data_IF_031415632390
#
_entry.id   IF_031415632390
#
_cell.length_a   1.000
_cell.length_b   1.000
_cell.length_c   1.000
_cell.angle_alpha   90.00
_cell.angle_beta   90.00
_cell.angle_gamma   90.00
#
_symmetry.space_group_name_H-M   'P 1'
#
loop_
_entity.id
_entity.type
_entity.pdbx_description
1 polymer ?
#
# COMPACT_ATOMS: atom_id res chain seq x y z
N UNK A 1 17.95 62.06 29.21
CA UNK A 1 19.05 61.63 30.12
C UNK A 1 19.01 59.91 30.16
N UNK A 2 20.13 59.47 29.38
CA UNK A 2 20.69 57.81 29.72
C UNK A 2 19.71 56.39 30.13
N UNK A 3 19.78 55.87 29.27
CA UNK A 3 20.72 55.14 29.10
C UNK A 3 20.82 53.58 29.32
N UNK A 4 20.39 52.33 28.43
CA UNK A 4 21.29 51.45 28.77
C UNK A 4 20.51 50.43 27.66
N UNK A 5 20.95 50.08 26.72
CA UNK A 5 21.13 48.98 25.59
C UNK A 5 22.25 48.38 25.28
N UNK A 6 22.85 47.38 25.89
CA UNK A 6 23.61 46.53 25.30
C UNK A 6 23.49 44.87 26.26
N UNK A 7 23.26 44.29 25.52
CA UNK A 7 23.84 42.68 26.27
C UNK A 7 22.45 41.26 26.14
N UNK A 8 21.25 41.77 25.66
CA UNK A 8 20.65 40.60 24.75
C UNK A 8 20.65 40.25 23.61
N UNK A 9 21.69 41.04 22.73
CA UNK A 9 22.51 40.74 21.40
C UNK A 9 23.51 40.15 21.32
N UNK A 10 24.48 39.46 22.19
CA UNK A 10 25.26 38.65 22.30
C UNK A 10 24.73 37.30 22.33
N UNK A 11 24.28 37.52 23.59
CA UNK A 11 23.68 36.20 23.69
C UNK A 11 23.00 35.09 22.88
N UNK A 12 22.17 35.88 21.90
CA UNK A 12 21.41 34.99 20.84
C UNK A 12 22.19 34.68 19.90
N UNK A 13 23.11 35.42 19.26
CA UNK A 13 23.91 34.47 18.22
C UNK A 13 25.12 33.64 18.56
N UNK A 14 25.26 33.61 20.07
CA UNK A 14 25.87 32.59 20.34
C UNK A 14 24.99 31.09 20.34
N UNK A 15 23.79 31.15 20.88
CA UNK A 15 22.91 30.06 21.24
C UNK A 15 22.36 29.70 19.80
N UNK A 16 22.16 30.68 18.89
CA UNK A 16 21.72 30.10 17.37
C UNK A 16 23.17 29.38 16.54
N UNK A 17 24.50 30.36 16.95
CA UNK A 17 25.53 28.99 16.39
C UNK A 17 26.01 27.94 17.10
N UNK A 18 25.51 27.46 18.26
CA UNK A 18 25.40 26.43 18.89
C UNK A 18 24.69 25.38 18.64
N UNK A 19 23.52 25.49 18.41
CA UNK A 19 22.28 24.44 17.88
C UNK A 19 22.20 24.36 16.50
N UNK A 20 23.24 25.66 15.81
CA UNK A 20 23.28 25.12 14.50
C UNK A 20 24.44 24.17 14.01
N UNK A 21 25.34 23.93 15.35
CA UNK A 21 26.32 23.34 14.70
C UNK A 21 25.88 21.92 15.70
N UNK A 22 25.07 21.59 17.05
CA UNK A 22 24.47 20.61 17.38
C UNK A 22 23.50 19.69 16.17
N UNK A 23 22.50 20.53 15.32
CA UNK A 23 21.86 20.01 14.37
C UNK A 23 22.71 19.39 13.10
N UNK A 24 24.05 19.94 12.83
CA UNK A 24 24.28 19.40 12.09
C UNK A 24 25.34 17.69 12.59
N UNK A 25 25.74 17.95 13.84
CA UNK A 25 26.71 16.77 14.24
C UNK A 25 25.58 15.66 14.49
N UNK A 26 24.64 15.82 14.78
CA UNK A 26 23.01 14.64 14.92
C UNK A 26 23.05 13.86 13.44
N UNK A 27 22.27 14.77 12.56
CA UNK A 27 22.44 13.71 11.19
C UNK A 27 23.82 13.40 10.60
N UNK A 28 24.93 13.94 11.01
CA UNK A 28 26.06 13.01 10.19
C UNK A 28 26.43 12.44 11.35
N UNK A 29 26.14 11.80 12.59
CA UNK A 29 26.44 11.12 13.04
C UNK A 29 25.57 9.95 13.02
N UNK A 30 24.14 9.89 12.96
CA UNK A 30 23.48 9.15 12.18
C UNK A 30 23.34 9.04 10.81
N UNK A 31 23.75 9.44 9.92
CA UNK A 31 24.20 9.24 8.83
C UNK A 31 25.26 8.38 8.41
N UNK A 32 26.56 8.35 9.15
CA UNK A 32 28.07 7.70 9.55
C UNK A 32 27.33 6.39 9.81
N UNK A 33 26.89 6.09 10.88
CA UNK A 33 26.34 4.98 12.05
C UNK A 33 25.26 4.26 10.64
N UNK A 34 24.36 4.80 9.67
CA UNK A 34 23.52 3.98 8.91
C UNK A 34 24.59 3.55 7.58
N UNK A 35 25.44 4.35 7.05
CA UNK A 35 26.41 4.15 6.25
C UNK A 35 27.25 2.76 6.71
N UNK A 36 27.60 2.36 8.40
CA UNK A 36 28.61 1.34 8.14
C UNK A 36 27.63 0.17 8.68
N UNK A 37 26.14 0.30 9.08
CA UNK A 37 25.39 -0.57 9.16
C UNK A 37 24.91 -1.17 8.06
N UNK A 38 24.96 -0.16 6.93
CA UNK A 38 24.47 -1.13 5.64
C UNK A 38 25.57 -1.31 4.74
N UNK A 39 26.33 -1.37 4.63
CA UNK A 39 28.17 -2.39 4.91
C UNK A 39 27.67 -3.16 4.84
N UNK A 40 27.48 -4.23 6.44
CA UNK A 40 27.01 -5.54 6.52
C UNK A 40 26.39 -6.24 5.89
N UNK A 41 25.16 -5.59 6.11
CA UNK A 41 24.15 -6.20 4.95
C UNK A 41 24.94 -6.20 3.83
N UNK A 42 25.08 -5.46 3.18
CA UNK A 42 26.13 -5.52 1.69
C UNK A 42 26.97 -6.39 1.54
N UNK A 43 27.97 -6.49 2.44
CA UNK A 43 28.80 -7.78 2.75
C UNK A 43 28.35 -9.30 2.77
N UNK A 44 27.41 -9.29 3.75
CA UNK A 44 26.40 -10.60 3.67
C UNK A 44 25.96 -10.88 2.58
N UNK A 45 25.51 -10.16 1.54
CA UNK A 45 24.48 -9.99 0.71
C UNK A 45 25.24 -10.68 -0.76
N UNK A 46 26.95 -10.24 -0.68
CA UNK A 46 27.90 -10.35 -1.79
C UNK A 46 28.62 -12.05 -1.23
N UNK A 47 28.46 -12.54 0.28
CA UNK A 47 28.77 -13.28 0.36
C UNK A 47 27.30 -14.51 -0.10
N UNK A 48 26.20 -14.40 0.65
CA UNK A 48 25.30 -15.36 0.36
C UNK A 48 25.24 -15.05 -1.45
N UNK A 49 25.75 -14.51 -2.51
CA UNK A 49 25.89 -14.48 -3.80
C UNK A 49 26.86 -15.86 -3.76
N UNK A 50 27.94 -15.99 -3.32
CA UNK A 50 28.92 -16.71 -3.79
C UNK A 50 28.90 -17.82 -3.47
N UNK A 51 27.75 -17.98 -2.11
CA UNK A 51 26.97 -19.49 -1.75
C UNK A 51 26.07 -19.79 -2.74
N UNK A 52 25.74 -19.23 -3.68
CA UNK A 52 24.59 -19.04 -4.21
C UNK A 52 22.98 -19.27 -3.98
N UNK A 53 22.91 -18.46 -2.80
CA UNK A 53 21.88 -18.35 -1.46
C UNK A 53 20.99 -17.69 -2.10
N UNK A 54 21.28 -16.21 -2.56
CA UNK A 54 20.68 -15.03 -2.89
C UNK A 54 19.62 -15.47 -3.45
N UNK A 55 19.07 -16.35 -4.48
CA UNK A 55 17.62 -16.87 -5.52
C UNK A 55 16.83 -17.45 -4.62
N UNK A 56 17.15 -18.72 -3.41
CA UNK A 56 16.56 -19.44 -2.74
C UNK A 56 16.03 -18.91 -1.48
N UNK A 57 16.82 -17.33 -0.83
CA UNK A 57 16.57 -16.73 0.11
C UNK A 57 15.20 -16.04 -0.69
N UNK A 58 14.95 -15.24 -1.85
CA UNK A 58 13.86 -14.52 -1.79
C UNK A 58 12.76 -15.58 -2.34
N UNK A 59 12.88 -16.21 -3.00
CA UNK A 59 11.73 -17.26 -3.39
C UNK A 59 11.56 -17.81 -2.12
N UNK A 60 12.18 -18.37 -0.54
CA UNK A 60 11.78 -18.50 0.29
C UNK A 60 10.82 -17.41 1.25
N UNK A 61 11.45 -16.21 1.29
CA UNK A 61 10.38 -15.00 1.84
C UNK A 61 8.84 -15.17 1.14
N UNK A 62 9.07 -15.23 -0.51
CA UNK A 62 7.81 -14.92 -1.15
C UNK A 62 6.68 -15.68 -0.54
N UNK A 63 7.44 -17.12 -0.55
CA UNK A 63 6.60 -18.48 -0.08
C UNK A 63 6.08 -18.11 1.05
N UNK A 64 7.20 -17.74 2.35
CA UNK A 64 6.43 -17.25 3.36
C UNK A 64 5.33 -16.28 3.35
N UNK A 65 5.28 -15.46 2.42
CA UNK A 65 4.20 -14.71 2.22
C UNK A 65 2.95 -15.37 1.39
N UNK A 66 3.15 -15.84 1.03
CA UNK A 66 1.83 -16.24 0.21
C UNK A 66 1.08 -17.53 0.93
N UNK A 67 1.80 -18.35 1.56
CA UNK A 67 1.34 -19.69 2.48
C UNK A 67 0.74 -18.98 3.89
N UNK A 68 1.19 -17.89 4.59
CA UNK A 68 0.80 -17.32 5.43
C UNK A 68 -0.19 -16.13 5.21
N UNK A 69 -0.02 -15.80 4.43
CA UNK A 69 -0.66 -14.02 4.23
C UNK A 69 -1.92 -14.19 2.73
N UNK A 70 -2.58 -15.21 2.93
CA UNK A 70 -3.30 -15.45 1.81
C UNK A 70 -4.24 -14.76 0.91
N UNK A 71 -4.71 -13.34 1.61
CA UNK A 71 -5.67 -12.50 1.61
C UNK A 71 -3.99 -11.69 0.48
N UNK A 72 -3.08 -12.10 0.40
CA UNK A 72 -2.16 -11.00 -0.67
C UNK A 72 -1.87 -12.03 -2.14
N UNK A 73 -2.34 -12.94 -1.77
CA UNK A 73 -2.20 -13.90 -3.19
C UNK A 73 -2.78 -12.99 -4.23
N UNK A 74 -3.89 -12.22 -4.53
CA UNK A 74 -4.35 -11.82 -5.79
C UNK A 74 -3.26 -10.42 -6.44
N UNK A 75 -2.53 -9.58 -5.70
CA UNK A 75 -1.64 -9.20 -5.80
C UNK A 75 -0.84 -10.02 -7.41
N UNK A 76 -0.44 -11.12 -7.22
CA UNK A 76 0.47 -12.05 -7.92
C UNK A 76 -0.65 -12.74 -8.91
N UNK A 77 -0.34 -13.10 -10.15
CA UNK A 77 -1.20 -14.15 -11.38
C UNK A 77 -0.30 -15.56 -10.99
N UNK A 78 0.65 -15.52 -10.20
CA UNK A 78 0.74 -16.59 -9.81
C UNK A 78 0.32 -17.06 -8.16
N UNK A 79 -0.23 -16.43 -7.30
CA UNK A 79 -0.89 -16.80 -6.18
C UNK A 79 -1.89 -17.27 -6.32
N UNK A 80 -2.81 -16.48 -7.81
CA UNK A 80 -4.08 -16.48 -7.95
C UNK A 80 -4.00 -18.34 -7.99
N UNK A 81 -3.19 -19.10 -8.74
CA UNK A 81 -2.71 -20.43 -9.46
C UNK A 81 -2.49 -21.43 -8.20
N UNK A 82 -2.34 -20.52 -6.96
CA UNK A 82 -2.28 -21.75 -5.41
C UNK A 82 -3.31 -22.64 -5.46
N UNK A 83 -2.79 -23.54 -5.17
CA UNK A 83 -4.17 -24.71 -4.27
C UNK A 83 -3.44 -25.73 -3.92
N UNK A 84 -3.72 -25.29 -2.23
CA UNK A 84 -3.18 -25.64 -1.27
C UNK A 84 -3.52 -27.40 -0.67
N UNK A 85 -4.85 -27.62 -2.05
CA UNK A 85 -5.20 -28.94 -1.38
C UNK A 85 -4.44 -30.01 -2.36
N UNK A 86 -3.67 -29.61 -3.26
CA UNK A 86 -2.53 -30.19 -4.40
C UNK A 86 -1.67 -30.56 -3.17
N UNK A 87 -1.05 -32.13 -2.96
CA UNK A 87 0.56 -31.61 -2.27
C UNK A 87 1.71 -30.73 -3.08
N UNK A 88 1.67 -31.48 -3.78
CA UNK A 88 2.74 -30.81 -4.48
C UNK A 88 2.81 -29.19 -5.12
N UNK A 89 2.00 -28.16 -4.38
CA UNK A 89 1.41 -26.68 -4.83
C UNK A 89 2.71 -26.16 -4.44
N UNK A 90 3.51 -26.19 -3.83
CA UNK A 90 5.14 -25.53 -3.32
C UNK A 90 5.74 -25.78 -4.97
N UNK A 91 5.89 -27.16 -5.42
CA UNK A 91 6.81 -27.75 -6.64
C UNK A 91 6.35 -26.91 -7.95
N UNK A 92 4.71 -26.31 -7.91
CA UNK A 92 4.01 -26.14 -9.49
C UNK A 92 4.75 -24.59 -8.65
N UNK A 93 4.50 -24.29 -7.85
CA UNK A 93 5.43 -22.67 -7.40
C UNK A 93 6.50 -22.37 -8.02
N UNK A 94 7.01 -22.93 -7.76
CA UNK A 94 8.60 -23.04 -8.04
C UNK A 94 9.04 -22.96 -8.76
N UNK A 95 8.05 -24.08 -10.01
CA UNK A 95 8.28 -24.35 -11.66
C UNK A 95 7.69 -23.15 -12.26
N UNK A 96 6.89 -22.38 -11.68
CA UNK A 96 5.44 -20.73 -12.29
C UNK A 96 6.82 -20.06 -12.84
N UNK A 97 6.50 -19.68 -14.14
CA UNK A 97 7.35 -18.94 -14.71
C UNK A 97 7.12 -17.32 -14.02
N UNK A 98 6.39 -16.71 -13.74
CA UNK A 98 5.80 -15.59 -13.18
C UNK A 98 6.51 -15.31 -11.74
N UNK A 99 6.80 -16.65 -11.05
CA UNK A 99 6.94 -16.73 -10.08
C UNK A 99 8.35 -16.51 -9.71
N UNK A 100 9.44 -17.39 -10.85
CA UNK A 100 11.06 -17.07 -10.41
C UNK A 100 11.09 -15.94 -11.13
N UNK A 101 10.63 -15.55 -12.04
CA UNK A 101 10.90 -14.19 -12.76
C UNK A 101 10.65 -13.07 -11.71
N UNK A 102 9.81 -13.01 -11.03
CA UNK A 102 9.72 -12.00 -9.93
C UNK A 102 10.61 -11.82 -8.52
N UNK A 103 11.00 -13.31 -8.84
CA UNK A 103 12.28 -13.29 -7.71
C UNK A 103 13.63 -13.28 -7.92
N UNK A 104 13.76 -13.47 -9.07
CA UNK A 104 15.12 -12.55 -9.75
C UNK A 104 14.59 -11.25 -10.27
N UNK A 105 13.55 -10.71 -10.34
CA UNK A 105 13.79 -9.45 -10.47
C UNK A 105 14.00 -8.38 -8.61
N UNK A 106 13.25 -8.83 -7.89
CA UNK A 106 13.56 -8.52 -6.22
C UNK A 106 15.03 -8.74 -5.95
N UNK A 107 16.19 -9.95 -6.33
CA UNK A 107 17.01 -10.45 -6.16
C UNK A 107 18.16 -8.97 -6.73
N UNK A 108 17.41 -8.61 -7.96
CA UNK A 108 18.88 -7.87 -9.03
C UNK A 108 18.42 -6.97 -8.41
N UNK A 109 16.90 -6.37 -7.53
CA UNK A 109 16.95 -4.74 -7.29
C UNK A 109 17.44 -4.93 -6.22
N UNK A 110 17.62 -5.73 -5.01
CA UNK A 110 18.14 -5.04 -3.83
C UNK A 110 19.75 -5.50 -4.10
N UNK A 111 20.66 -6.09 -5.20
CA UNK A 111 21.92 -5.75 -5.63
C UNK A 111 22.33 -4.62 -6.23
N UNK A 112 21.13 -4.28 -6.78
CA UNK A 112 21.22 -2.62 -7.22
C UNK A 112 21.40 -1.61 -5.93
N UNK A 113 20.34 -1.84 -5.32
CA UNK A 113 20.43 -0.79 -4.23
C UNK A 113 21.44 -1.06 -3.44
N UNK A 114 21.93 -1.98 -2.48
CA UNK A 114 22.98 -2.54 -2.27
C UNK A 114 24.61 -2.04 -2.67
N UNK A 115 24.49 -2.12 -4.23
CA UNK A 115 25.19 -1.14 -5.13
C UNK A 115 25.11 0.31 -5.26
N UNK A 116 23.96 1.15 -4.62
CA UNK A 116 24.02 2.63 -4.62
C UNK A 116 24.06 2.86 -2.45
N UNK A 117 24.08 2.27 -2.12
CA UNK A 117 24.19 2.47 -0.57
C UNK A 117 25.38 3.73 -0.03
N UNK A 118 26.49 3.98 -0.73
CA UNK A 118 27.50 4.83 -0.62
C UNK A 118 26.75 6.35 -0.88
N UNK A 119 25.47 6.47 -1.68
CA UNK A 119 24.73 8.12 -1.82
C UNK A 119 22.91 7.56 -1.80
N UNK A 120 23.00 7.66 -0.54
CA UNK A 120 21.58 7.88 -0.21
C UNK A 120 20.87 8.77 -1.01
N UNK A 121 20.90 9.41 -1.23
CA UNK A 121 19.86 10.15 -2.17
C UNK A 121 19.52 9.41 -4.01
N UNK A 122 20.70 8.86 -4.13
CA UNK A 122 20.65 8.28 -5.17
C UNK A 122 19.19 7.14 -4.60
N UNK A 123 20.15 6.33 -3.42
CA UNK A 123 19.04 5.10 -3.50
C UNK A 123 18.01 5.64 -3.56
N UNK A 124 16.94 6.60 -2.24
CA UNK A 124 15.84 7.08 -2.14
C UNK A 124 15.43 7.44 -3.34
N UNK A 125 15.93 7.96 -4.37
CA UNK A 125 15.19 8.31 -6.04
C UNK A 125 14.86 6.92 -6.73
N UNK A 126 16.06 6.48 -6.56
CA UNK A 126 15.88 5.20 -7.11
C UNK A 126 14.73 4.24 -6.60
N UNK A 127 14.12 3.92 -5.36
CA UNK A 127 13.60 3.51 -4.62
C UNK A 127 12.40 3.86 -4.77
N UNK A 128 12.48 5.14 -4.40
CA UNK A 128 10.98 5.96 -4.71
C UNK A 128 10.07 5.45 -6.37
N UNK A 129 10.96 5.79 -7.59
CA UNK A 129 10.82 5.51 -8.65
C UNK A 129 10.32 3.66 -8.65
N UNK A 130 10.82 2.83 -8.20
CA UNK A 130 9.99 1.38 -7.56
C UNK A 130 8.71 1.29 -6.99
N UNK A 131 8.70 2.66 -5.89
CA UNK A 131 7.45 2.68 -5.36
C UNK A 131 6.62 3.22 -6.36
N UNK A 132 7.05 4.01 -7.04
CA UNK A 132 5.51 4.74 -8.01
C UNK A 132 5.07 3.49 -8.90
N UNK A 133 5.86 2.86 -9.02
CA UNK A 133 5.37 1.69 -10.42
C UNK A 133 4.51 0.37 -9.49
N UNK A 134 5.06 0.29 -7.90
CA UNK A 134 3.99 -0.78 -6.84
C UNK A 134 2.62 -0.01 -6.50
N UNK A 135 2.85 1.16 -6.92
CA UNK A 135 0.89 1.71 -6.91
C UNK A 135 0.34 1.08 -7.96
N UNK A 136 0.80 1.05 -9.37
CA UNK A 136 0.05 0.71 -10.54
C UNK A 136 -0.08 -1.14 -10.43
N UNK A 137 0.75 -1.66 -9.67
CA UNK A 137 0.54 -2.98 -9.12
C UNK A 137 -0.28 -3.43 -8.37
N UNK A 138 -1.30 -2.63 -7.60
CA UNK A 138 -1.95 -2.29 -6.51
C UNK A 138 -1.06 -3.08 -4.99
N UNK A 139 0.41 -2.65 -4.69
CA UNK A 139 0.22 -3.27 -3.83
C UNK A 139 0.61 -1.16 -2.77
N UNK A 140 0.20 -1.67 -1.69
CA UNK A 140 0.77 -0.52 -0.52
C UNK A 140 1.52 -0.96 0.45
N UNK A 141 1.79 0.16 1.02
CA UNK A 141 2.87 0.03 2.36
C UNK A 141 2.81 -0.97 3.24
N UNK A 142 1.54 -1.55 3.69
CA UNK A 142 1.37 -2.46 4.53
C UNK A 142 2.19 -4.24 3.70
N UNK A 143 1.82 -4.13 2.18
CA UNK A 143 2.94 -5.33 1.50
C UNK A 143 4.11 -5.42 2.00
N UNK A 144 4.46 -4.44 1.84
CA UNK A 144 6.18 -3.99 1.98
C UNK A 144 6.52 -4.13 3.19
N UNK A 145 5.99 -3.72 4.34
CA UNK A 145 6.12 -4.71 5.46
C UNK A 145 6.17 -5.79 5.76
N UNK A 146 5.02 -6.55 5.14
CA UNK A 146 4.78 -8.07 4.94
C UNK A 146 6.05 -8.74 4.30
N UNK A 147 6.57 -7.75 3.29
CA UNK A 147 8.13 -8.25 2.71
C UNK A 147 8.90 -8.28 3.43
N UNK A 148 9.55 -6.88 4.08
CA UNK A 148 10.33 -7.06 5.14
C UNK A 148 10.33 -7.82 6.21
N UNK A 149 9.34 -8.33 6.71
CA UNK A 149 8.95 -9.81 7.47
C UNK A 149 9.22 -10.64 7.48
N UNK A 150 9.18 -11.10 6.07
CA UNK A 150 9.55 -12.57 5.38
C UNK A 150 10.63 -12.81 5.33
N UNK A 151 11.42 -11.53 4.33
CA UNK A 151 12.96 -11.50 4.13
C UNK A 151 13.62 -11.58 5.56
N UNK A 152 13.29 -11.14 6.26
CA UNK A 152 13.90 -11.43 7.91
C UNK A 152 13.84 -12.61 8.38
N UNK A 153 12.41 -13.18 8.75
CA UNK A 153 12.12 -14.45 8.87
C UNK A 153 13.10 -15.42 8.20
N UNK A 154 13.23 -15.11 6.97
CA UNK A 154 14.04 -16.25 6.14
C UNK A 154 15.46 -16.02 6.32
N UNK A 155 16.01 -15.08 6.04
CA UNK A 155 17.66 -14.81 6.75
C UNK A 155 17.68 -15.17 8.44
N UNK A 156 16.97 -14.88 8.87
CA UNK A 156 17.05 -16.16 10.59
C UNK A 156 16.90 -17.66 10.25
N UNK A 157 15.86 -17.81 9.43
CA UNK A 157 15.42 -19.77 9.66
C UNK A 157 16.41 -20.01 8.32
N UNK A 158 16.74 -19.56 7.04
CA UNK A 158 17.43 -20.23 6.32
C UNK A 158 18.43 -20.54 6.00
N UNK A 159 19.43 -19.99 6.98
CA UNK A 159 20.87 -19.90 7.19
C UNK A 159 21.62 -20.58 8.07
N UNK A 160 22.61 -20.86 7.67
CA UNK A 160 23.28 -21.99 8.82
C UNK A 160 24.65 -22.13 7.98
N UNK A 161 25.62 -22.51 9.60
CA UNK A 161 27.07 -22.27 9.32
C UNK A 161 27.53 -21.00 9.13
N UNK A 162 28.38 -21.01 7.96
CA UNK A 162 29.10 -19.56 8.11
C UNK A 162 28.20 -18.79 7.01
N UNK A 163 26.98 -18.89 6.73
CA UNK A 163 26.55 -18.15 6.03
C UNK A 163 25.41 -17.66 7.29
N UNK A 164 25.56 -18.33 8.09
CA UNK A 164 24.55 -17.80 9.30
C UNK A 164 24.71 -16.26 10.27
N UNK A 165 23.93 -15.21 9.93
CA UNK A 165 24.03 -13.94 10.57
C UNK A 165 23.95 -13.84 12.02
N UNK A 166 25.23 -13.10 12.57
CA UNK A 166 25.47 -12.60 14.19
C UNK A 166 24.36 -11.46 14.34
N UNK A 167 24.74 -11.34 15.49
CA UNK A 167 23.65 -10.27 15.47
C UNK A 167 24.04 -8.77 15.16
N UNK A 168 24.73 -8.23 14.79
CA UNK A 168 25.68 -7.18 14.14
C UNK A 168 25.21 -7.11 12.51
N UNK A 169 24.94 -8.31 11.74
CA UNK A 169 24.76 -8.73 10.85
C UNK A 169 22.87 -8.40 10.41
N UNK A 170 22.79 -9.36 11.56
CA UNK A 170 21.25 -9.07 11.40
C UNK A 170 20.18 -7.45 12.00
N UNK A 171 21.39 -6.76 12.73
CA UNK A 171 20.33 -5.38 12.77
C UNK A 171 21.48 -4.80 11.38
N UNK A 172 21.99 -4.75 10.88
CA UNK A 172 22.15 -4.15 9.66
C UNK A 172 20.97 -4.40 8.53
N UNK A 173 20.58 -6.04 8.75
CA UNK A 173 19.73 -6.04 7.78
C UNK A 173 18.29 -5.59 8.09
N UNK A 174 17.92 -5.59 9.54
CA UNK A 174 16.85 -4.65 9.78
C UNK A 174 16.76 -3.38 8.88
N UNK A 175 17.99 -2.72 9.61
CA UNK A 175 18.27 -0.56 9.21
C UNK A 175 18.04 -0.89 7.73
N UNK A 176 18.79 -1.86 6.79
CA UNK A 176 18.57 -1.90 5.12
C UNK A 176 16.82 -1.84 4.75
N UNK A 177 16.73 -3.09 5.27
CA UNK A 177 15.07 -3.22 4.62
C UNK A 177 13.44 -2.42 5.37
N UNK A 178 14.40 -1.78 6.39
CA UNK A 178 13.59 -0.04 6.90
C UNK A 178 13.87 0.83 6.21
N UNK A 179 14.88 1.21 5.68
CA UNK A 179 14.94 1.91 4.14
C UNK A 179 14.78 2.13 3.02
N UNK A 180 14.41 0.42 2.40
CA UNK A 180 13.68 -0.18 1.59
C UNK A 180 12.53 0.21 1.39
N UNK A 181 11.78 -0.44 2.93
CA UNK A 181 10.61 -0.07 2.87
C UNK A 181 9.93 0.94 2.73
N UNK A 182 11.08 2.26 3.57
CA UNK A 182 10.43 3.72 3.87
C UNK A 182 10.35 4.27 2.19
N UNK A 183 11.63 4.28 1.51
CA UNK A 183 11.49 5.18 0.54
C UNK A 183 10.64 4.50 -0.99
N UNK A 184 10.44 3.08 -1.08
CA UNK A 184 9.20 2.34 -1.87
C UNK A 184 7.99 3.15 -1.63
N UNK A 185 7.60 2.98 0.07
CA UNK A 185 6.89 3.79 0.68
C UNK A 185 6.45 5.29 0.26
N UNK A 186 7.57 5.58 0.41
CA UNK A 186 7.38 7.39 0.19
C UNK A 186 6.69 7.59 -1.18
N UNK A 187 7.44 6.39 -2.31
CA UNK A 187 7.11 6.37 -3.91
C UNK A 187 5.77 6.11 -4.18
N UNK A 188 5.24 5.22 -3.52
CA UNK A 188 3.64 5.00 -3.53
C UNK A 188 2.69 5.86 -2.71
N UNK A 189 3.40 6.98 -1.79
CA UNK A 189 2.54 7.90 -1.45
C UNK A 189 3.02 9.21 -2.18
N UNK A 190 3.76 9.31 -2.64
CA UNK A 190 3.87 10.30 -3.98
C UNK A 190 3.11 9.97 -5.53
N UNK A 191 2.78 8.82 -5.62
CA UNK A 191 2.13 8.61 -6.81
C UNK A 191 0.43 8.68 -6.14
N UNK A 192 0.39 8.31 -5.24
CA UNK A 192 -1.45 8.16 -4.50
C UNK A 192 -1.70 9.55 -4.34
N UNK A 193 -0.73 10.28 -3.97
CA UNK A 193 -1.21 11.89 -4.00
C UNK A 193 -1.21 12.57 -5.36
N UNK A 194 -0.53 12.40 -6.28
CA UNK A 194 -0.61 12.80 -7.86
C UNK A 194 -1.72 12.21 -8.00
N UNK A 195 -2.19 10.66 -7.67
CA UNK A 195 -3.40 10.42 -8.30
C UNK A 195 -4.66 10.94 -7.73
N UNK A 196 -4.71 11.09 -6.37
CA UNK A 196 -5.96 11.72 -5.68
C UNK A 196 -6.26 13.52 -6.27
N UNK A 197 -4.83 14.50 -6.55
CA UNK A 197 -4.98 15.54 -7.72
C UNK A 197 -5.39 15.61 -8.70
N UNK A 198 -5.24 14.67 -9.53
CA UNK A 198 -5.60 14.95 -10.84
C UNK A 198 -6.74 13.57 -11.51
N UNK A 199 -7.18 12.69 -11.09
CA UNK A 199 -7.76 11.86 -11.29
C UNK A 199 -9.31 12.26 -12.23
N UNK A 200 -9.25 13.49 -11.52
CA UNK A 200 -11.01 14.11 -12.12
C UNK A 200 -11.35 15.06 -12.71
N UNK A 201 -11.63 15.85 -13.06
CA UNK A 201 -11.81 17.11 -13.67
C UNK A 201 -13.14 17.58 -13.57
N UNK A 202 -13.39 18.92 -13.12
CA UNK A 202 -14.31 19.57 -12.62
C UNK A 202 -15.36 19.04 -13.32
N UNK A 203 -15.69 18.92 -14.86
CA UNK A 203 -16.69 18.65 -15.89
C UNK A 203 -17.37 16.84 -15.09
N UNK A 204 -16.35 15.94 -14.88
CA UNK A 204 -16.39 14.69 -14.63
C UNK A 204 -17.45 14.69 -13.02
N UNK A 205 -17.09 16.10 -12.41
CA UNK A 205 -17.40 15.82 -11.04
C UNK A 205 -18.73 16.47 -11.04
N UNK A 206 -19.35 16.89 -11.71
CA UNK A 206 -20.47 17.98 -12.29
C UNK A 206 -21.45 16.74 -12.66
N UNK A 207 -21.15 15.82 -13.58
CA UNK A 207 -21.67 14.43 -14.24
C UNK A 207 -22.14 13.66 -12.81
N UNK A 208 -21.33 13.47 -11.97
CA UNK A 208 -21.19 12.27 -11.02
C UNK A 208 -21.97 12.94 -10.04
N UNK A 209 -22.49 14.40 -9.46
CA UNK A 209 -23.12 15.11 -8.73
C UNK A 209 -23.90 15.33 -8.96
N UNK A 210 -24.27 15.26 -10.25
CA UNK A 210 -25.97 15.15 -10.86
C UNK A 210 -26.62 14.15 -10.80
N UNK A 211 -26.28 12.85 -11.09
CA UNK A 211 -25.89 11.49 -10.71
C UNK A 211 -26.34 11.30 -8.99
N UNK A 212 -25.65 11.72 -8.30
CA UNK A 212 -25.85 11.34 -7.04
C UNK A 212 -26.78 11.57 -6.56
N UNK A 213 -27.26 12.73 -7.27
CA UNK A 213 -28.22 13.85 -6.52
C UNK A 213 -29.58 12.87 -6.63
N UNK A 214 -29.79 11.66 -8.05
CA UNK A 214 -30.63 10.96 -8.69
C UNK A 214 -30.98 10.07 -7.24
N UNK A 215 -29.57 9.41 -6.74
CA UNK A 215 -29.30 8.30 -6.12
C UNK A 215 -30.22 8.46 -4.38
N UNK A 216 -29.24 10.12 -3.92
CA UNK A 216 -30.35 10.28 -2.87
C UNK A 216 -31.80 10.39 -3.00
N UNK A 217 -32.52 11.18 -4.26
CA UNK A 217 -34.02 10.92 -4.75
C UNK A 217 -34.46 9.22 -4.47
N UNK A 218 -33.56 8.63 -4.84
CA UNK A 218 -33.88 7.48 -4.49
C UNK A 218 -34.03 6.21 -3.06
N UNK A 219 -33.03 6.82 -2.07
CA UNK A 219 -33.13 6.07 -0.99
C UNK A 219 -31.42 5.64 -0.69
N UNK A 220 -30.38 6.53 -0.26
CA UNK A 220 -29.02 6.30 0.19
C UNK A 220 -29.39 4.61 0.55
N UNK A 221 -29.99 4.26 1.68
CA UNK A 221 -30.29 3.10 2.43
C UNK A 221 -30.40 1.92 1.37
N UNK A 222 -31.41 2.10 0.41
CA UNK A 222 -31.90 1.08 -0.63
C UNK A 222 -31.03 0.94 -1.83
N UNK A 223 -30.34 2.21 -1.90
CA UNK A 223 -28.99 1.83 -2.78
C UNK A 223 -27.89 1.16 -2.15
N UNK A 224 -27.50 1.41 -1.16
CA UNK A 224 -26.55 1.00 -0.44
C UNK A 224 -26.33 -0.87 -0.20
N UNK A 225 -27.64 -1.22 0.06
CA UNK A 225 -28.22 -2.16 -0.06
C UNK A 225 -27.54 -2.91 -1.47
N UNK A 226 -28.24 -2.69 -2.17
CA UNK A 226 -27.89 -3.21 -3.42
C UNK A 226 -26.56 -3.43 -3.95
N UNK A 227 -26.03 -2.03 -3.52
CA UNK A 227 -24.09 -2.26 -4.09
C UNK A 227 -24.10 -3.18 -2.70
N UNK A 228 -24.18 -3.70 -1.58
CA UNK A 228 -23.32 -4.47 -0.87
C UNK A 228 -23.70 -5.83 -1.56
N UNK A 229 -24.89 -6.40 -1.41
CA UNK A 229 -25.57 -7.18 -2.03
C UNK A 229 -24.70 -7.89 -2.83
N UNK A 230 -24.40 -7.22 -3.91
CA UNK A 230 -24.14 -7.61 -5.50
C UNK A 230 -22.20 -7.68 -4.95
N UNK A 231 -22.08 -6.91 -4.55
CA UNK A 231 -20.41 -6.94 -3.93
C UNK A 231 -20.13 -8.35 -2.80
N UNK A 232 -21.20 -8.59 -2.34
CA UNK A 232 -20.72 -9.89 -1.32
C UNK A 232 -20.97 -10.75 -2.17
N UNK A 233 -21.78 -10.95 -3.25
CA UNK A 233 -21.82 -11.92 -4.52
C UNK A 233 -20.85 -12.26 -5.14
N UNK A 234 -20.47 -10.88 -6.04
CA UNK A 234 -19.23 -10.97 -6.62
C UNK A 234 -18.22 -11.36 -5.77
N UNK A 235 -18.08 -11.17 -4.33
CA UNK A 235 -16.41 -11.20 -3.86
C UNK A 235 -16.33 -12.85 -3.26
N UNK A 236 -17.57 -13.54 -2.83
CA UNK A 236 -17.66 -14.63 -2.69
C UNK A 236 -17.62 -15.60 -4.21
N UNK A 237 -18.17 -15.48 -5.12
CA UNK A 237 -17.60 -15.79 -6.53
C UNK A 237 -16.17 -15.63 -6.72
N UNK A 238 -15.25 -14.56 -6.44
CA UNK A 238 -14.06 -14.06 -6.92
C UNK A 238 -12.97 -14.98 -5.99
N UNK A 239 -13.33 -14.86 -5.02
CA UNK A 239 -12.60 -16.05 -3.44
C UNK A 239 -12.53 -17.23 -3.97
N UNK A 240 -13.25 -17.75 -4.14
CA UNK A 240 -13.95 -19.20 -4.72
C UNK A 240 -13.29 -19.63 -5.97
N UNK A 241 -13.02 -18.61 -6.63
CA UNK A 241 -12.36 -18.62 -8.19
C UNK A 241 -10.62 -19.10 -7.65
N UNK A 242 -10.60 -18.19 -6.94
CA UNK A 242 -8.94 -17.98 -6.47
C UNK A 242 -8.87 -19.20 -5.12
N UNK A 243 -9.48 -19.84 -4.80
CA UNK A 243 -9.22 -21.28 -3.92
C UNK A 243 -8.95 -20.18 -2.93
N UNK A 244 -9.13 -18.78 -2.31
CA UNK A 244 -9.20 -18.85 -0.90
C UNK A 244 -10.20 -18.94 0.29
N UNK A 245 -9.79 -19.67 1.28
CA UNK A 245 -10.76 -19.68 2.40
C UNK A 245 -10.96 -18.59 3.09
N UNK A 246 -11.75 -17.12 2.52
CA UNK A 246 -12.01 -16.43 2.93
C UNK A 246 -13.62 -16.30 3.78
N UNK A 247 -14.07 -15.91 4.90
CA UNK A 247 -14.99 -15.20 5.76
C UNK A 247 -15.76 -13.91 5.15
N UNK A 248 -16.98 -13.72 4.85
CA UNK A 248 -17.43 -12.87 4.65
C UNK A 248 -18.38 -12.36 6.22
N UNK A 249 -18.14 -11.54 7.52
CA UNK A 249 -18.21 -12.03 8.35
C UNK A 249 -19.49 -11.60 8.76
N UNK A 250 -20.52 -11.21 7.83
CA UNK A 250 -22.01 -10.84 7.60
C UNK A 250 -22.87 -11.25 6.68
N UNK A 251 -24.25 -11.58 7.58
CA UNK A 251 -25.23 -11.92 6.56
C UNK A 251 -26.21 -11.40 5.75
N UNK A 252 -26.86 -10.84 5.44
CA UNK A 252 -27.84 -10.11 4.49
C UNK A 252 -28.76 -9.48 5.08
N UNK A 253 -29.06 -10.53 6.23
CA UNK A 253 -30.18 -10.30 7.22
C UNK A 253 -29.80 -9.56 8.65
N UNK A 254 -27.94 -8.90 8.69
CA UNK A 254 -28.02 -8.81 9.82
C UNK A 254 -27.65 -7.35 9.96
N UNK A 255 -27.73 -6.64 11.05
CA UNK A 255 -27.89 -5.56 11.15
C UNK A 255 -26.16 -4.89 11.08
N UNK A 256 -25.19 -5.57 10.91
CA UNK A 256 -24.30 -5.24 10.36
C UNK A 256 -24.43 -4.78 9.32
N UNK A 257 -24.65 -6.05 8.11
CA UNK A 257 -24.59 -5.24 6.74
C UNK A 257 -25.32 -4.48 6.47
N UNK A 258 -26.60 -3.95 7.40
CA UNK A 258 -27.32 -2.52 6.91
C UNK A 258 -26.71 -1.29 7.70
N UNK A 259 -25.73 -1.81 8.73
CA UNK A 259 -24.79 -0.06 8.68
C UNK A 259 -23.50 -0.49 8.13
N UNK A 260 -23.23 -1.86 7.32
CA UNK A 260 -22.21 -1.97 6.41
C UNK A 260 -22.46 -0.72 5.35
N UNK A 261 -23.97 -1.02 4.61
CA UNK A 261 -24.39 -0.46 3.33
C UNK A 261 -24.53 1.03 3.88
N UNK A 262 -24.84 1.55 5.12
CA UNK A 262 -25.33 2.88 5.09
C UNK A 262 -23.55 3.95 5.16
N UNK A 263 -22.52 3.33 5.84
CA UNK A 263 -21.42 3.32 5.60
C UNK A 263 -21.03 3.59 4.04
N UNK A 264 -20.64 2.36 3.37
CA UNK A 264 -20.17 2.54 2.44
C UNK A 264 -21.09 3.96 1.26
N UNK A 265 -22.28 4.35 1.42
CA UNK A 265 -22.97 5.02 1.22
C UNK A 265 -22.68 6.69 1.40
N UNK A 266 -22.18 6.61 2.39
CA UNK A 266 -21.55 8.09 3.31
C UNK A 266 -20.25 8.24 3.18
N UNK A 267 -19.55 7.18 2.92
CA UNK A 267 -18.30 7.94 2.35
C UNK A 267 -17.98 8.16 0.81
N UNK A 268 -18.72 6.94 -0.26
CA UNK A 268 -19.24 7.86 -1.41
C UNK A 268 -19.80 9.23 -1.32
N UNK A 269 -20.88 9.49 -0.67
CA UNK A 269 -21.46 10.93 0.08
C UNK A 269 -20.19 11.69 0.16
N UNK A 270 -19.12 11.48 1.18
CA UNK A 270 -17.85 12.36 1.59
C UNK A 270 -16.62 12.39 0.87
N UNK A 271 -16.52 11.52 -0.16
CA UNK A 271 -15.89 11.43 -1.70
C UNK A 271 -16.30 12.56 -2.55
N UNK A 272 -17.86 12.16 -2.59
CA UNK A 272 -18.17 13.39 -3.98
C UNK A 272 -18.18 14.82 -3.23
N UNK A 273 -18.50 15.34 -2.20
CA UNK A 273 -18.22 16.20 -1.39
C UNK A 273 -16.57 17.08 -1.08
N UNK A 274 -15.61 16.33 -0.89
CA UNK A 274 -14.66 16.45 -0.76
C UNK A 274 -13.94 16.91 -1.82
N UNK A 275 -14.30 16.33 -3.15
CA UNK A 275 -13.69 17.11 -4.70
C UNK A 275 -13.90 18.60 -4.66
N UNK A 276 -12.56 19.02 -5.13
CA UNK A 276 -12.68 21.00 -5.01
C UNK A 276 -11.32 20.92 -6.61
N UNK A 277 -11.30 21.68 -7.42
CA UNK A 277 -10.59 21.93 -8.55
C UNK A 277 -9.14 22.09 -8.09
N UNK A 278 -9.07 23.01 -7.06
CA UNK A 278 -7.69 23.15 -6.70
C UNK A 278 -6.32 21.93 -6.57
N UNK A 279 -7.37 20.97 -5.49
CA UNK A 279 -6.74 19.92 -4.58
C UNK A 279 -6.99 18.57 -5.71
N UNK A 280 -8.31 18.40 -5.87
CA UNK A 280 -8.86 17.63 -6.36
C UNK A 280 -9.37 16.47 -5.12
N UNK A 281 -8.83 15.34 -4.67
CA UNK A 281 -9.25 14.67 -3.41
C UNK A 281 -8.27 14.52 -2.31
N UNK A 282 -7.22 15.46 -2.37
CA UNK A 282 -6.13 15.16 -1.53
C UNK A 282 -6.55 15.41 -0.33
N UNK A 283 -7.76 16.35 0.09
CA UNK A 283 -8.53 16.12 1.70
C UNK A 283 -9.05 15.23 1.93
N UNK A 284 -9.23 14.24 0.45
CA UNK A 284 -10.73 13.04 1.53
C UNK A 284 -10.00 12.29 2.31
N UNK A 285 -8.38 11.58 2.42
CA UNK A 285 -7.71 11.45 2.82
C UNK A 285 -7.83 11.40 4.55
N UNK A 286 -7.90 13.05 4.89
CA UNK A 286 -8.57 13.37 6.45
C UNK A 286 -10.21 13.24 6.65
N UNK A 287 -11.03 13.45 5.33
CA UNK A 287 -12.68 13.51 5.67
C UNK A 287 -12.80 11.66 5.87
N UNK A 288 -11.92 10.81 5.43
CA UNK A 288 -12.66 9.46 5.35
C UNK A 288 -12.17 8.80 6.76
N UNK A 289 -11.45 9.45 7.70
CA UNK A 289 -10.79 8.70 8.37
C UNK A 289 -11.49 8.27 9.73
N UNK A 290 -12.83 8.65 9.56
CA UNK A 290 -13.13 8.16 10.85
C UNK A 290 -14.42 6.56 10.51
N UNK A 291 -14.22 6.62 9.28
CA UNK A 291 -15.16 5.30 8.67
C UNK A 291 -13.44 4.22 8.60
N UNK A 292 -12.36 4.26 8.25
CA UNK A 292 -11.42 3.35 8.43
C UNK A 292 -11.38 2.80 9.89
N UNK A 293 -11.44 3.53 10.59
CA UNK A 293 -11.15 2.86 11.92
C UNK A 293 -12.34 1.84 11.94
N UNK A 294 -13.45 2.27 11.22
CA UNK A 294 -14.87 1.20 12.08
C UNK A 294 -14.68 0.33 11.16
N UNK A 295 -13.89 0.13 9.97
CA UNK A 295 -14.17 -0.71 8.82
C UNK A 295 -13.04 -1.79 8.73
N UNK A 296 -11.56 -1.52 9.09
CA UNK A 296 -10.78 -2.24 9.31
C UNK A 296 -10.47 -2.99 8.42
N UNK A 297 -9.63 -3.23 7.36
CA UNK A 297 -9.71 -3.99 6.22
C UNK A 297 -8.73 -4.70 6.53
N UNK A 298 -8.41 -5.78 7.13
CA UNK A 298 -7.27 -6.85 7.50
C UNK A 298 -7.31 -7.91 7.08
N UNK A 299 -8.82 -7.92 6.74
CA UNK A 299 -9.06 -9.74 6.17
C UNK A 299 -10.16 -9.76 5.01
N UNK A 300 -9.56 -8.88 3.89
CA UNK A 300 -10.09 -8.91 2.68
C UNK A 300 -8.71 -8.92 2.00
N UNK A 301 -9.16 -9.32 0.65
CA UNK A 301 -8.41 -9.25 -0.53
C UNK A 301 -8.68 -7.88 -1.44
N UNK A 302 -7.95 -6.71 -1.16
CA UNK A 302 -8.34 -5.54 -2.12
C UNK A 302 -8.86 -5.28 -3.19
N UNK A 303 -7.53 -5.90 -4.09
CA UNK A 303 -8.07 -5.88 -5.39
C UNK A 303 -9.51 -6.91 -5.67
N UNK A 304 -10.11 -7.71 -4.64
CA UNK A 304 -11.21 -8.68 -5.05
C UNK A 304 -11.88 -7.57 -4.76
N UNK A 305 -11.72 -6.87 -3.80
CA UNK A 305 -12.88 -6.72 -2.99
C UNK A 305 -12.89 -5.00 -3.81
N UNK A 306 -12.23 -3.98 -4.56
CA UNK A 306 -12.84 -3.33 -5.31
C UNK A 306 -13.20 -3.47 -6.64
N UNK A 307 -12.72 -5.35 -7.50
CA UNK A 307 -13.79 -5.25 -8.31
C UNK A 307 -15.06 -5.70 -7.85
N UNK A 308 -15.19 -6.18 -6.89
CA UNK A 308 -16.77 -6.28 -6.38
C UNK A 308 -17.58 -5.40 -5.73
N UNK A 309 -17.13 -4.22 -5.25
CA UNK A 309 -17.81 -3.30 -5.04
C UNK A 309 -17.92 -2.44 -6.10
N UNK A 310 -17.29 -2.24 -7.31
CA UNK A 310 -17.11 -1.70 -8.55
C UNK A 310 -18.46 -2.36 -9.12
N UNK A 311 -18.43 -3.77 -9.19
CA UNK A 311 -20.20 -4.51 -10.10
C UNK A 311 -21.07 -3.89 -9.06
N UNK A 312 -20.70 -3.86 -7.67
CA UNK A 312 -22.15 -3.61 -6.79
C UNK A 312 -22.31 -1.87 -7.36
N UNK A 313 -21.64 -0.99 -7.07
CA UNK A 313 -21.62 0.41 -7.65
C UNK A 313 -22.00 0.32 -9.19
N UNK A 314 -22.42 -0.41 -9.81
CA UNK A 314 -22.71 -0.35 -11.36
C UNK A 314 -24.05 -0.66 -11.54
N UNK A 315 -24.54 -1.93 -10.61
CA UNK A 315 -25.70 -2.65 -10.89
C UNK A 315 -27.06 -1.77 -9.87
N UNK A 316 -26.36 -0.69 -8.63
CA UNK A 316 -27.20 0.37 -8.22
C UNK A 316 -27.20 1.67 -9.16
N UNK A 317 -26.08 1.78 -9.58
CA UNK A 317 -26.46 2.79 -10.66
C UNK A 317 -27.26 2.72 -12.37
N UNK A 318 -27.22 1.42 -12.61
CA UNK A 318 -28.12 0.88 -13.19
C UNK A 318 -29.60 0.79 -13.24
N UNK A 319 -30.00 0.82 -12.08
CA UNK A 319 -30.88 0.61 -11.57
C UNK A 319 -31.73 2.17 -11.20
N UNK A 320 -30.94 2.99 -10.63
CA UNK A 320 -31.09 4.41 -10.45
C UNK A 320 -31.26 5.32 -11.61
N UNK A 321 -30.57 5.28 -12.69
CA UNK A 321 -30.10 5.96 -13.56
C UNK A 321 -30.57 5.45 -15.43
N UNK A 322 -31.04 3.95 -15.33
CA UNK A 322 -31.46 3.66 -16.34
C UNK A 322 -29.87 3.16 -17.09
N UNK A 323 -29.76 1.89 -18.01
CA UNK A 323 -28.61 1.27 -19.37
C UNK A 323 -28.37 2.41 -19.77
N UNK A 324 -29.32 3.18 -20.66
CA UNK A 324 -28.57 4.33 -21.44
C UNK A 324 -27.51 5.40 -20.76
N UNK A 325 -27.72 5.54 -19.45
CA UNK A 325 -27.16 6.32 -18.72
C UNK A 325 -25.88 6.13 -18.68
N UNK A 326 -25.12 4.71 -18.56
CA UNK A 326 -24.37 4.01 -17.94
C UNK A 326 -23.30 2.95 -19.03
N UNK A 327 -23.25 4.64 -19.95
CA UNK A 327 -22.23 4.23 -21.07
C UNK A 327 -20.71 3.84 -20.14
N UNK A 328 -19.45 3.25 -21.48
CA UNK A 328 -18.34 2.89 -20.95
C UNK A 328 -17.56 4.20 -20.30
N UNK A 329 -18.09 5.44 -20.69
CA UNK A 329 -17.50 6.63 -20.41
C UNK A 329 -17.93 7.17 -18.83
N UNK A 330 -19.07 7.16 -18.54
CA UNK A 330 -19.92 6.86 -17.29
C UNK A 330 -19.17 5.78 -16.29
N UNK A 331 -19.03 4.54 -16.22
CA UNK A 331 -18.12 3.69 -15.83
C UNK A 331 -16.58 4.13 -15.31
N UNK A 332 -16.13 5.09 -16.44
CA UNK A 332 -14.95 5.15 -16.36
C UNK A 332 -14.47 6.42 -15.23
N UNK A 333 -15.33 7.29 -15.00
CA UNK A 333 -15.65 8.36 -13.96
C UNK A 333 -15.74 7.56 -12.75
N UNK A 334 -17.31 6.41 -12.44
CA UNK A 334 -17.37 6.11 -11.34
C UNK A 334 -16.50 5.19 -10.85
N UNK A 335 -15.42 4.45 -11.96
CA UNK A 335 -13.91 3.75 -11.62
C UNK A 335 -13.35 4.60 -10.66
N UNK A 336 -12.66 6.07 -11.24
CA UNK A 336 -11.65 7.04 -10.88
C UNK A 336 -12.49 7.50 -9.81
N UNK A 337 -13.83 7.77 -9.20
CA UNK A 337 -14.51 8.04 -8.39
C UNK A 337 -13.80 7.08 -7.44
N UNK A 338 -14.34 5.75 -7.10
CA UNK A 338 -14.14 4.48 -6.48
C UNK A 338 -12.64 4.69 -5.95
N UNK A 339 -11.94 4.36 -7.16
CA UNK A 339 -10.20 4.50 -6.81
C UNK A 339 -9.65 6.03 -6.11
N UNK A 340 -10.34 6.89 -6.25
CA UNK A 340 -9.88 7.76 -5.00
C UNK A 340 -10.41 7.86 -3.59
N UNK A 341 -11.65 7.20 -3.84
CA UNK A 341 -12.12 6.73 -2.24
C UNK A 341 -11.19 5.34 -1.72
N UNK A 342 -10.67 4.32 -2.29
CA UNK A 342 -9.84 3.40 -2.10
C UNK A 342 -8.59 3.81 -1.98
N UNK A 343 -7.70 4.73 -2.55
CA UNK A 343 -6.65 5.45 -1.77
C UNK A 343 -6.78 5.90 -0.61
N UNK A 344 -7.55 6.77 -0.59
CA UNK A 344 -8.07 7.69 0.34
C UNK A 344 -8.11 6.77 2.05
N UNK A 345 -8.72 5.47 1.79
CA UNK A 345 -9.10 4.74 2.92
C UNK A 345 -7.62 3.59 3.38
N UNK A 346 -6.91 3.28 2.02
CA UNK A 346 -5.38 3.09 1.89
C UNK A 346 -4.55 3.70 2.80
N UNK A 347 -4.22 4.84 2.50
CA UNK A 347 -3.81 6.05 2.64
C UNK A 347 -4.10 6.33 4.51
N UNK A 348 -5.24 6.21 4.54
CA UNK A 348 -5.69 6.45 6.19
C UNK A 348 -5.58 5.32 7.15
N UNK A 349 -5.60 4.08 6.82
CA UNK A 349 -5.05 2.72 7.47
C UNK A 349 -3.21 2.53 8.02
N UNK A 350 -2.56 3.70 6.93
CA UNK A 350 -1.41 3.52 7.18
C UNK A 350 -1.09 4.73 8.27
N UNK A 351 -1.85 5.68 8.61
CA UNK A 351 -1.54 6.56 9.45
C UNK A 351 -1.98 6.28 11.01
N UNK A 352 -2.78 5.02 10.87
CA UNK A 352 -3.03 4.04 12.48
C UNK A 352 -1.65 3.13 12.88
#
# INVERSE_FOLDING_TARGET
MLGVFSDTLLISKLQETSETLLVQESDLSDDVFLLEAGAMARAHWIQLHKLNLQTPLVQSALLYIVENYKHVRPIWQFGLKIDETSPEWKTVLYNDFYFRHHSASIQSAITMVMGSLDDRECMRKLLNEVGAHHYFYDACEAHLELFEQAMLHTLRTSLTGDSKMDAATEQSWVEFLKDVKTYIGEGIAIQRNTYLRECMTPNEMIDIRSKWEKIIDFGLPEAGEIVCERAIKSYTKLIGMAKLEMMIPFKRSSEVFTSFAEMIMQAFDVAIQSYSQGVGFCNLVTDIKEFVVKCMILDTCPALARKAILEGLFEMLQRVCGDSELKECARRKWNKLYRALEQAIIASIMEY
#
